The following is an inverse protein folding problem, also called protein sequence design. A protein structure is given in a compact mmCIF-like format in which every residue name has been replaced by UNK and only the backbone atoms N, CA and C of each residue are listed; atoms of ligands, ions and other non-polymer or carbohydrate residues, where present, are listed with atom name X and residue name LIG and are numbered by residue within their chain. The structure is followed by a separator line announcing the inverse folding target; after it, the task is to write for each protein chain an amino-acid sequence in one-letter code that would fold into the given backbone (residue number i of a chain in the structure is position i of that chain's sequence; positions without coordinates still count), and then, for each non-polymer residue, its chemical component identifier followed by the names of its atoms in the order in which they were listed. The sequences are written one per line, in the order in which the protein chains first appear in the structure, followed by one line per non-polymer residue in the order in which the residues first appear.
data_IF_871401446814
#
_entry.id   IF_871401446814
#
_cell.length_a   1.000
_cell.length_b   1.000
_cell.length_c   1.000
_cell.angle_alpha   90.00
_cell.angle_beta   90.00
_cell.angle_gamma   90.00
#
_symmetry.space_group_name_H-M   'P 1'
#
loop_
_entity.id
_entity.type
_entity.pdbx_description
1 polymer ?
#
# COMPACT_ATOMS: atom_id res chain seq x y z
N UNK A 1 67.40 45.21 -4.96
CA UNK A 1 66.37 44.85 -6.43
C UNK A 1 65.80 43.60 -6.29
N UNK A 2 64.60 44.05 -5.16
CA UNK A 2 63.09 44.03 -5.80
C UNK A 2 62.60 43.11 -6.07
N UNK A 3 61.49 42.60 -5.28
CA UNK A 3 60.21 43.15 -5.59
C UNK A 3 59.89 42.01 -3.32
N UNK A 4 59.77 42.99 -2.82
CA UNK A 4 57.77 42.64 -2.06
C UNK A 4 56.86 43.17 -2.52
N UNK A 5 56.01 43.23 -1.74
CA UNK A 5 54.90 42.63 -1.96
C UNK A 5 53.37 43.73 -1.92
N UNK A 6 52.49 42.52 -2.93
CA UNK A 6 51.11 43.20 -3.34
C UNK A 6 49.68 42.25 -3.08
N UNK A 7 48.73 42.95 -2.04
CA UNK A 7 47.96 42.16 -1.68
C UNK A 7 47.13 42.33 -2.69
N UNK A 8 45.71 41.42 -3.08
CA UNK A 8 44.66 41.27 -3.76
C UNK A 8 43.25 41.47 -2.36
N UNK A 9 42.26 42.46 -3.38
CA UNK A 9 41.74 42.81 -1.80
C UNK A 9 40.37 41.60 -1.57
N UNK A 10 40.05 41.95 -0.19
CA UNK A 10 38.37 41.51 0.31
C UNK A 10 37.72 42.50 -0.48
N UNK A 11 36.40 41.37 -1.28
CA UNK A 11 35.67 42.55 -1.77
C UNK A 11 34.20 41.84 -0.66
N UNK A 12 34.41 42.81 0.00
CA UNK A 12 33.01 43.03 1.36
C UNK A 12 31.54 42.90 0.49
N UNK A 13 30.99 42.10 -0.12
CA UNK A 13 29.36 42.19 -0.46
C UNK A 13 28.95 42.82 0.34
N UNK A 14 28.71 44.02 0.21
CA UNK A 14 27.52 44.77 1.29
C UNK A 14 25.97 43.91 1.04
N UNK A 15 25.67 44.03 2.36
CA UNK A 15 24.39 43.51 2.44
C UNK A 15 23.85 45.13 1.85
N UNK A 16 22.70 45.12 1.06
CA UNK A 16 21.56 45.99 1.28
C UNK A 16 20.48 45.91 2.72
N UNK A 17 21.09 46.68 3.60
CA UNK A 17 19.72 46.79 4.45
C UNK A 17 18.87 47.38 4.07
N UNK A 18 17.22 46.67 4.34
CA UNK A 18 15.94 47.16 3.47
C UNK A 18 15.86 48.67 4.41
N UNK A 19 14.55 49.46 3.67
CA UNK A 19 14.44 50.90 4.32
C UNK A 19 13.34 50.75 5.26
N UNK A 20 13.36 51.13 6.88
CA UNK A 20 12.48 51.51 7.16
C UNK A 20 11.33 52.45 7.03
N UNK A 21 10.45 51.69 6.51
CA UNK A 21 9.22 53.15 7.01
C UNK A 21 8.20 52.22 7.57
N UNK A 22 6.82 52.65 8.12
CA UNK A 22 5.86 52.88 8.35
C UNK A 22 4.93 53.88 7.54
N UNK A 23 3.89 53.81 7.36
CA UNK A 23 2.42 53.44 8.18
C UNK A 23 1.22 52.90 6.84
N UNK A 24 0.07 52.52 7.21
CA UNK A 24 -1.06 52.68 6.96
C UNK A 24 -1.35 52.44 5.40
N UNK A 25 -2.32 51.52 5.30
CA UNK A 25 -3.73 50.88 4.95
C UNK A 25 -3.88 50.31 4.55
N UNK A 26 -4.63 48.61 4.54
CA UNK A 26 -5.76 48.89 4.69
C UNK A 26 -5.73 46.77 5.05
N UNK A 27 -6.53 46.99 6.44
CA UNK A 27 -6.73 45.31 6.33
C UNK A 27 -7.81 44.96 5.94
N UNK A 28 -7.76 43.92 4.83
CA UNK A 28 -9.36 43.61 4.53
C UNK A 28 -9.81 42.14 5.67
N UNK A 29 -10.68 43.31 6.31
CA UNK A 29 -11.27 43.29 7.84
C UNK A 29 -12.92 43.20 7.20
N UNK A 30 -13.19 41.94 6.32
CA UNK A 30 -14.22 41.56 5.77
C UNK A 30 -14.14 39.48 5.58
N UNK A 31 -14.51 39.18 6.40
CA UNK A 31 -14.86 37.83 6.67
C UNK A 31 -16.02 37.68 5.63
N UNK A 32 -15.61 37.36 4.44
CA UNK A 32 -16.49 37.06 3.34
C UNK A 32 -16.47 35.25 3.53
N UNK A 33 -16.77 34.51 4.44
CA UNK A 33 -17.05 33.49 4.51
C UNK A 33 -18.51 33.05 3.76
N UNK A 34 -17.62 33.29 2.28
CA UNK A 34 -18.54 32.57 0.88
C UNK A 34 -18.74 31.01 1.61
N UNK A 35 -19.75 30.60 1.87
CA UNK A 35 -20.32 29.14 1.92
C UNK A 35 -19.98 28.33 0.62
N UNK A 36 -18.49 28.03 0.69
CA UNK A 36 -18.23 27.10 -0.58
C UNK A 36 -19.84 25.77 -1.03
N UNK A 37 -19.86 26.23 -2.02
CA UNK A 37 -20.94 24.96 -2.52
C UNK A 37 -20.56 23.91 -1.92
N UNK A 38 -21.50 23.07 -1.85
CA UNK A 38 -21.14 21.49 -1.11
C UNK A 38 -20.37 20.84 -2.76
N UNK A 39 -20.58 21.29 -3.39
CA UNK A 39 -19.71 20.91 -5.26
C UNK A 39 -18.54 21.36 -4.78
N UNK A 40 -17.75 22.13 -4.52
CA UNK A 40 -16.56 23.09 -4.08
C UNK A 40 -15.63 22.20 -3.41
N UNK A 41 -16.41 22.04 -2.19
CA UNK A 41 -15.80 21.21 -1.42
C UNK A 41 -15.53 19.83 -1.49
N UNK A 42 -16.04 19.02 -2.05
CA UNK A 42 -16.02 18.25 -2.77
C UNK A 42 -15.18 17.54 -3.98
N UNK A 43 -14.83 19.06 -4.59
CA UNK A 43 -13.82 18.83 -5.57
C UNK A 43 -12.43 18.89 -4.92
N UNK A 44 -12.69 20.19 -3.76
CA UNK A 44 -10.97 20.17 -2.91
C UNK A 44 -10.72 18.90 -2.32
N UNK A 45 -11.55 17.92 -1.97
CA UNK A 45 -11.45 16.87 -1.38
C UNK A 45 -10.68 16.02 -2.24
N UNK A 46 -10.99 15.82 -3.18
CA UNK A 46 -10.90 14.73 -4.08
C UNK A 46 -9.16 15.16 -4.47
N UNK A 47 -9.27 16.61 -4.69
CA UNK A 47 -8.00 17.08 -5.17
C UNK A 47 -6.80 16.97 -4.15
N UNK A 48 -7.16 17.06 -3.04
CA UNK A 48 -5.81 16.51 -1.49
C UNK A 48 -5.92 15.08 -1.30
N UNK A 49 -6.83 14.22 -1.97
CA UNK A 49 -6.95 12.75 -1.46
C UNK A 49 -5.80 12.51 -2.89
N UNK A 50 -5.81 13.06 -4.17
CA UNK A 50 -5.16 12.66 -5.50
C UNK A 50 -3.57 13.26 -5.24
N UNK A 51 -3.39 14.34 -4.46
CA UNK A 51 -2.33 14.80 -4.17
C UNK A 51 -0.94 14.13 -3.24
N UNK A 52 -1.75 13.34 -2.10
CA UNK A 52 -1.82 12.30 -0.87
C UNK A 52 -1.62 11.09 -1.86
N UNK A 53 -1.98 10.57 -2.67
CA UNK A 53 -1.94 9.40 -3.55
C UNK A 53 -0.21 9.79 -4.24
N UNK A 54 -0.33 10.69 -5.12
CA UNK A 54 0.90 11.33 -5.96
C UNK A 54 2.18 11.25 -4.61
N UNK A 55 1.62 11.27 -3.49
CA UNK A 55 3.09 11.99 -2.77
C UNK A 55 3.37 10.68 -2.49
N UNK A 56 2.64 9.56 -1.63
CA UNK A 56 2.51 8.29 -1.89
C UNK A 56 3.65 6.76 -2.05
N UNK A 57 3.49 7.20 -3.27
CA UNK A 57 3.86 6.57 -5.04
C UNK A 57 5.09 7.55 -5.47
N UNK A 58 5.13 8.62 -5.04
CA UNK A 58 6.22 8.96 -5.44
C UNK A 58 7.67 8.21 -5.02
N UNK A 59 8.32 8.18 -6.01
CA UNK A 59 9.52 7.56 -6.41
C UNK A 59 8.96 5.51 -5.63
N UNK A 60 7.44 4.98 -6.30
CA UNK A 60 7.41 3.46 -5.99
C UNK A 60 8.08 2.64 -6.60
N UNK A 61 8.03 1.49 -5.60
CA UNK A 61 9.77 0.40 -6.16
C UNK A 61 8.67 -0.65 -6.96
N UNK A 62 8.90 -1.34 -7.53
CA UNK A 62 8.78 -2.64 -8.43
C UNK A 62 9.06 -4.08 -7.37
N UNK A 63 8.03 -4.97 -7.21
CA UNK A 63 8.10 -6.46 -6.46
C UNK A 63 8.68 -7.48 -8.04
N UNK A 64 9.97 -7.76 -7.36
CA UNK A 64 10.31 -8.64 -8.99
C UNK A 64 9.59 -9.94 -9.07
N UNK A 65 9.03 -10.19 -7.99
CA UNK A 65 8.33 -11.67 -8.05
C UNK A 65 6.70 -11.60 -8.52
N UNK A 66 6.05 -10.11 -8.52
CA UNK A 66 4.54 -9.95 -9.09
C UNK A 66 4.13 -8.63 -10.41
N UNK A 67 5.73 -7.96 -10.53
CA UNK A 67 5.71 -7.19 -11.37
C UNK A 67 4.56 -5.97 -10.75
N UNK A 68 4.19 -5.48 -9.37
CA UNK A 68 3.09 -4.88 -9.31
C UNK A 68 4.16 -3.38 -8.37
N UNK A 69 3.88 -1.67 -8.75
CA UNK A 69 4.52 -1.07 -7.93
C UNK A 69 3.63 -0.70 -6.36
N UNK A 70 4.93 -0.92 -5.68
CA UNK A 70 4.20 -0.66 -4.38
C UNK A 70 5.09 0.96 -3.21
N UNK A 71 4.43 1.34 -3.07
CA UNK A 71 5.27 3.00 -2.51
C UNK A 71 6.58 2.07 -1.28
N UNK A 72 6.91 3.45 -1.74
CA UNK A 72 8.99 3.32 -1.31
C UNK A 72 9.29 2.34 0.17
N UNK A 73 8.51 2.63 0.59
CA UNK A 73 8.80 1.99 2.34
C UNK A 73 8.03 0.67 2.25
N UNK A 74 8.13 -0.45 1.25
CA UNK A 74 8.09 -1.98 1.12
C UNK A 74 9.35 -2.56 2.00
N UNK A 75 9.00 -3.95 2.22
CA UNK A 75 9.88 -4.46 2.66
C UNK A 75 11.26 -4.80 1.98
N UNK A 76 12.40 -5.42 2.20
CA UNK A 76 13.79 -5.69 1.60
C UNK A 76 14.24 -6.86 2.36
N UNK A 77 14.90 -7.74 0.94
CA UNK A 77 15.51 -8.84 1.47
C UNK A 77 16.73 -8.75 2.38
N UNK A 78 16.60 -9.84 3.08
CA UNK A 78 17.89 -9.64 4.41
C UNK A 78 19.30 -9.71 3.61
N UNK A 79 19.37 -10.37 2.44
CA UNK A 79 20.65 -11.04 1.99
C UNK A 79 21.16 -10.13 0.47
N UNK A 80 20.03 -9.78 -0.04
CA UNK A 80 20.94 -8.61 -1.33
C UNK A 80 20.02 -7.39 -1.39
N UNK A 81 19.20 -7.14 -0.62
CA UNK A 81 18.22 -5.84 -0.25
C UNK A 81 17.32 -5.68 -1.62
N UNK A 82 17.12 -7.22 -1.96
CA UNK A 82 15.92 -6.52 -3.19
C UNK A 82 14.66 -6.77 -2.36
N UNK A 83 13.73 -5.54 -3.28
CA UNK A 83 12.55 -5.27 -2.50
C UNK A 83 11.44 -6.31 -2.88
N UNK A 84 10.44 -6.84 -1.86
CA UNK A 84 9.09 -7.87 -2.05
C UNK A 84 8.22 -7.48 -1.43
N UNK A 85 6.73 -7.28 -1.94
CA UNK A 85 5.61 -7.12 -1.28
C UNK A 85 4.88 -8.65 -0.14
N UNK A 86 4.45 -7.95 0.84
CA UNK A 86 3.88 -9.01 1.62
C UNK A 86 3.62 -10.49 1.56
N UNK A 87 2.43 -10.03 0.04
CA UNK A 87 1.75 -10.75 -0.40
C UNK A 87 2.86 -12.12 -0.95
N UNK A 88 3.82 -11.68 -1.65
CA UNK A 88 4.98 -12.49 -2.45
C UNK A 88 5.70 -13.18 -1.23
N UNK A 89 5.82 -12.59 -0.07
CA UNK A 89 6.94 -12.74 1.15
C UNK A 89 6.15 -14.04 1.57
N UNK A 90 4.72 -14.36 2.29
CA UNK A 90 3.81 -15.11 3.12
C UNK A 90 3.86 -16.36 2.05
N UNK A 91 4.32 -16.24 0.55
CA UNK A 91 4.25 -17.17 -0.21
C UNK A 91 5.15 -18.15 -0.10
N UNK A 92 6.21 -17.56 -0.12
CA UNK A 92 7.85 -18.21 0.18
C UNK A 92 8.08 -19.10 1.40
N UNK A 93 7.80 -20.39 0.99
CA UNK A 93 7.99 -21.16 2.07
C UNK A 93 9.16 -22.13 1.65
N UNK A 94 9.62 -23.28 2.44
CA UNK A 94 10.15 -24.46 2.94
C UNK A 94 9.41 -25.01 1.44
N UNK A 95 10.98 -26.00 1.07
CA UNK A 95 10.63 -27.05 -0.26
C UNK A 95 10.02 -28.25 0.28
N UNK A 96 8.54 -29.03 -0.42
CA UNK A 96 8.00 -30.03 0.23
C UNK A 96 8.91 -31.13 0.62
N UNK A 97 10.10 -30.89 0.12
CA UNK A 97 10.85 -32.44 -0.38
C UNK A 97 11.67 -32.16 1.22
N UNK A 98 12.40 -31.62 1.23
CA UNK A 98 13.38 -30.98 2.40
C UNK A 98 12.22 -30.25 3.69
N UNK A 99 11.25 -30.26 4.12
CA UNK A 99 10.87 -29.66 5.30
C UNK A 99 11.62 -29.84 6.75
N UNK A 100 12.82 -29.72 6.32
CA UNK A 100 13.90 -29.75 7.95
C UNK A 100 15.02 -28.50 7.42
N UNK A 101 15.25 -28.13 6.24
CA UNK A 101 15.87 -27.01 5.27
C UNK A 101 15.04 -26.02 5.18
N UNK A 102 15.36 -24.79 5.96
CA UNK A 102 15.23 -23.74 5.78
C UNK A 102 15.08 -22.89 4.31
N UNK A 103 13.70 -22.20 4.39
CA UNK A 103 13.88 -21.42 3.04
C UNK A 103 14.61 -20.82 2.22
N UNK A 104 14.73 -20.42 0.84
CA UNK A 104 16.08 -20.05 0.35
C UNK A 104 15.38 -18.63 -0.33
N UNK A 105 16.59 -17.79 0.05
CA UNK A 105 15.89 -16.83 -1.14
C UNK A 105 15.93 -16.47 -2.45
N UNK A 106 14.55 -16.35 -3.30
CA UNK A 106 14.70 -16.27 -4.65
C UNK A 106 15.41 -15.28 -5.56
N UNK A 107 15.65 -14.68 -4.94
CA UNK A 107 17.05 -13.95 -5.67
C UNK A 107 18.44 -14.26 -5.75
N UNK A 108 18.91 -14.49 -4.64
CA UNK A 108 20.43 -14.86 -4.53
C UNK A 108 20.69 -15.91 -3.91
N UNK A 109 19.62 -17.01 -3.46
CA UNK A 109 19.96 -18.54 -3.36
C UNK A 109 20.26 -18.61 -1.78
N UNK A 110 20.59 -17.40 -0.68
CA UNK A 110 21.02 -17.52 0.35
C UNK A 110 19.67 -18.17 1.13
N UNK A 111 20.54 -19.11 2.11
CA UNK A 111 19.76 -19.60 3.23
C UNK A 111 18.90 -18.89 4.28
N UNK A 112 18.21 -19.08 4.76
CA UNK A 112 17.22 -19.23 6.03
C UNK A 112 17.08 -17.73 5.45
N UNK A 113 15.91 -17.71 4.39
CA UNK A 113 15.52 -16.24 3.86
C UNK A 113 14.57 -15.72 4.90
N UNK A 114 14.66 -14.10 4.56
CA UNK A 114 13.60 -13.05 5.69
C UNK A 114 14.07 -11.39 4.95
N UNK A 115 12.75 -11.11 5.51
CA UNK A 115 13.21 -9.64 5.03
C UNK A 115 13.31 -8.72 6.28
N UNK A 116 13.51 -6.82 6.18
CA UNK A 116 13.69 -6.12 6.72
C UNK A 116 12.71 -4.93 6.14
N UNK A 117 11.94 -4.51 7.70
CA UNK A 117 11.46 -3.36 6.96
C UNK A 117 11.85 -2.08 7.77
N UNK A 118 11.86 -0.76 6.49
CA UNK A 118 12.34 0.07 7.32
C UNK A 118 11.08 1.14 6.97
N UNK A 119 10.45 1.89 7.95
CA UNK A 119 9.06 2.91 8.04
C UNK A 119 9.79 3.85 7.95
N UNK A 120 8.89 4.55 7.42
CA UNK A 120 9.13 6.19 6.67
C UNK A 120 9.35 7.01 8.04
N UNK A 121 9.72 8.02 7.74
CA UNK A 121 10.36 9.08 8.79
C UNK A 121 9.25 9.98 9.67
N UNK A 122 7.90 9.96 9.01
CA UNK A 122 6.65 9.93 9.60
C UNK A 122 6.07 9.21 10.45
N UNK A 123 6.62 7.94 10.13
CA UNK A 123 5.84 7.15 11.13
C UNK A 123 6.69 6.79 12.42
N UNK A 124 7.80 6.80 12.80
CA UNK A 124 8.67 6.38 13.59
C UNK A 124 9.33 7.71 14.34
N UNK A 125 9.20 7.69 15.62
CA UNK A 125 10.08 8.49 16.52
C UNK A 125 11.45 7.82 16.98
N UNK A 126 12.26 7.37 15.93
CA UNK A 126 13.27 7.11 15.64
C UNK A 126 14.60 8.41 16.22
N UNK A 127 15.26 7.58 17.29
CA UNK A 127 16.65 8.50 17.92
C UNK A 127 17.46 8.09 16.53
N UNK A 128 17.93 9.71 15.62
CA UNK A 128 18.37 9.55 14.74
C UNK A 128 19.77 8.55 14.59
N UNK A 129 20.05 7.53 13.86
CA UNK A 129 21.21 7.05 12.86
C UNK A 129 21.04 7.28 11.55
N UNK A 130 22.00 7.95 11.26
CA UNK A 130 21.68 8.05 9.93
C UNK A 130 21.92 6.78 8.64
N UNK A 131 20.52 6.98 7.92
CA UNK A 131 20.56 6.46 7.02
C UNK A 131 19.55 7.05 5.77
N UNK A 132 20.30 7.35 4.61
CA UNK A 132 20.34 7.78 3.56
C UNK A 132 19.72 7.35 2.52
N UNK A 133 18.47 7.53 2.03
CA UNK A 133 18.13 7.40 0.71
C UNK A 133 17.88 6.32 -0.15
N UNK A 134 16.66 6.37 -0.79
CA UNK A 134 16.30 5.61 -2.16
C UNK A 134 17.54 5.17 -3.27
N UNK A 135 17.28 3.95 -3.22
CA UNK A 135 18.04 3.63 -3.83
C UNK A 135 17.81 3.07 -5.72
N UNK A 136 17.84 3.60 -6.86
CA UNK A 136 17.31 3.21 -7.99
C UNK A 136 18.48 2.18 -8.48
N UNK A 137 18.07 1.28 -9.31
CA UNK A 137 18.81 0.25 -10.33
C UNK A 137 19.59 0.58 -11.29
N UNK A 138 19.91 1.47 -11.42
CA UNK A 138 21.39 1.65 -12.43
C UNK A 138 22.64 1.91 -12.66
N UNK A 139 23.50 0.76 -13.24
CA UNK A 139 24.43 0.81 -13.02
C UNK A 139 25.49 2.52 -13.15
N UNK A 140 26.48 2.66 -12.20
CA UNK A 140 26.88 3.73 -12.05
C UNK A 140 28.50 3.74 -10.89
N UNK A 141 29.52 3.67 -11.44
CA UNK A 141 30.39 3.74 -10.42
C UNK A 141 30.08 4.50 -9.10
N UNK A 142 29.68 4.41 -8.14
CA UNK A 142 30.17 5.23 -7.37
C UNK A 142 30.16 4.42 -5.49
N UNK A 143 31.46 4.34 -4.79
CA UNK A 143 31.12 4.53 -3.57
C UNK A 143 30.56 3.99 -2.88
N UNK A 144 29.34 3.68 -2.97
CA UNK A 144 28.21 3.48 -1.83
C UNK A 144 28.40 2.26 -0.62
N UNK A 145 28.35 2.51 0.27
CA UNK A 145 28.42 1.17 0.97
C UNK A 145 27.65 0.14 0.35
N UNK A 146 28.66 -1.43 0.29
CA UNK A 146 28.13 -2.41 0.06
C UNK A 146 26.97 -2.59 0.87
N UNK A 147 25.40 -3.05 -0.16
CA UNK A 147 24.60 -3.57 0.24
C UNK A 147 25.25 -4.34 1.40
N UNK A 148 24.45 -4.32 3.24
CA UNK A 148 24.95 -5.17 4.42
C UNK A 148 24.01 -6.55 4.40
N UNK A 149 24.34 -7.56 4.20
CA UNK A 149 23.98 -8.48 4.30
C UNK A 149 23.25 -8.71 5.56
N UNK A 150 22.07 -8.21 6.22
CA UNK A 150 21.79 -8.82 7.57
C UNK A 150 21.71 -10.00 7.72
N UNK A 151 22.31 -10.13 8.98
CA UNK A 151 22.50 -11.91 9.33
C UNK A 151 20.82 -11.70 10.19
N UNK A 152 20.31 -13.64 10.13
CA UNK A 152 19.36 -14.04 9.94
C UNK A 152 19.63 -13.84 11.77
N UNK A 153 20.06 -13.96 12.48
CA UNK A 153 20.23 -14.07 14.07
C UNK A 153 19.66 -12.58 14.36
N UNK A 154 19.53 -11.36 13.58
CA UNK A 154 19.11 -10.17 14.72
C UNK A 154 18.07 -9.99 14.49
N UNK A 155 17.36 -9.81 15.56
CA UNK A 155 15.82 -8.98 16.13
C UNK A 155 14.47 -8.56 14.99
N UNK A 156 15.56 -7.53 14.19
CA UNK A 156 14.88 -6.94 12.99
C UNK A 156 14.41 -7.63 12.19
N UNK A 157 15.06 -8.65 11.47
CA UNK A 157 14.99 -9.87 10.61
C UNK A 157 13.50 -10.67 11.08
N UNK A 158 12.59 -10.60 9.71
CA UNK A 158 11.79 -11.58 9.95
C UNK A 158 11.60 -13.07 8.63
N UNK A 159 11.92 -13.56 9.53
CA UNK A 159 12.21 -15.03 8.58
C UNK A 159 10.81 -15.74 8.19
N UNK A 160 11.30 -16.28 7.13
CA UNK A 160 9.91 -16.82 6.51
C UNK A 160 9.35 -18.13 7.37
N UNK A 161 10.20 -18.68 7.72
CA UNK A 161 10.05 -19.76 8.82
C UNK A 161 8.77 -19.18 10.33
N UNK A 162 9.09 -17.92 10.41
CA UNK A 162 8.23 -17.60 11.80
C UNK A 162 6.80 -17.13 11.53
N UNK A 163 6.43 -17.00 9.97
CA UNK A 163 5.13 -17.37 9.71
C UNK A 163 4.15 -17.71 9.58
N UNK A 164 5.21 -19.60 9.54
CA UNK A 164 4.05 -21.03 9.46
C UNK A 164 5.40 -21.77 10.41
N UNK A 165 5.30 -21.17 11.76
CA UNK A 165 5.87 -22.09 12.95
C UNK A 165 5.65 -24.06 12.65
N UNK A 166 4.92 -24.96 11.98
CA UNK A 166 4.03 -25.93 12.22
C UNK A 166 4.31 -26.66 10.93
N UNK A 167 5.28 -26.45 10.25
CA UNK A 167 5.40 -27.14 9.02
C UNK A 167 6.08 -28.10 9.22
N UNK A 168 6.87 -28.32 10.15
CA UNK A 168 8.13 -29.42 10.74
C UNK A 168 6.90 -30.73 11.27
N UNK A 169 5.55 -30.30 11.83
CA UNK A 169 4.99 -31.54 12.64
C UNK A 169 3.79 -31.96 11.73
N UNK A 170 3.49 -31.83 10.37
CA UNK A 170 2.01 -32.60 9.51
C UNK A 170 3.72 -33.91 8.85
N UNK A 171 4.35 -34.05 9.04
CA UNK A 171 5.37 -35.38 8.31
C UNK A 171 4.07 -36.50 9.04
N UNK A 172 2.64 -36.37 8.96
CA UNK A 172 1.97 -37.44 9.65
C UNK A 172 1.76 -38.10 8.27
N UNK A 173 2.28 -39.90 8.22
CA UNK A 173 2.08 -40.80 7.23
C UNK A 173 0.95 -40.47 6.22
N UNK A 174 1.22 -40.30 5.25
CA UNK A 174 0.51 -40.20 3.90
C UNK A 174 -0.39 -41.71 3.97
N UNK A 175 -1.95 -41.96 4.35
CA UNK A 175 -2.39 -42.92 4.52
C UNK A 175 -3.30 -43.01 2.88
N UNK A 176 -3.04 -43.67 2.24
CA UNK A 176 -3.41 -44.09 0.70
C UNK A 176 -4.83 -43.98 1.11
N UNK A 177 -5.32 -42.88 0.68
CA UNK A 177 -7.14 -43.14 0.24
C UNK A 177 -6.85 -43.96 -0.63
N UNK A 178 -7.73 -45.16 -1.14
CA UNK A 178 -8.59 -45.74 -1.73
C UNK A 178 -9.06 -45.00 -2.75
N UNK A 179 -8.43 -44.81 -4.11
CA UNK A 179 -9.67 -44.03 -4.76
C UNK A 179 -11.10 -45.08 -5.40
N UNK A 180 -12.14 -44.51 -4.51
CA UNK A 180 -13.53 -44.80 -5.22
C UNK A 180 -13.94 -43.97 -6.48
N UNK A 181 -14.04 -44.80 -7.30
CA UNK A 181 -14.49 -43.95 -9.01
C UNK A 181 -15.91 -44.13 -8.35
N UNK A 182 -16.53 -42.70 -7.95
CA UNK A 182 -18.27 -42.66 -8.85
C UNK A 182 -18.60 -41.24 -9.19
N UNK A 183 -18.71 -41.59 -10.73
CA UNK A 183 -19.26 -40.12 -11.34
C UNK A 183 -20.69 -39.47 -10.82
N UNK A 184 -20.81 -38.61 -11.27
CA UNK A 184 -22.11 -37.42 -11.10
C UNK A 184 -22.90 -36.57 -10.09
N UNK A 185 -22.84 -35.37 -10.47
CA UNK A 185 -24.08 -34.38 -9.53
C UNK A 185 -23.86 -33.61 -8.49
N UNK A 186 -23.56 -32.42 -9.51
CA UNK A 186 -23.79 -31.04 -8.32
C UNK A 186 -24.59 -31.11 -7.48
N UNK A 187 -24.32 -30.50 -6.44
CA UNK A 187 -25.61 -29.68 -5.30
C UNK A 187 -24.52 -29.47 -4.50
N UNK A 188 -24.50 -27.83 -4.59
CA UNK A 188 -23.77 -27.01 -3.62
C UNK A 188 -24.77 -27.27 -1.99
N UNK A 189 -24.04 -27.18 -0.74
CA UNK A 189 -24.41 -28.01 0.64
C UNK A 189 -23.36 -26.94 0.98
N UNK A 190 -23.48 -25.58 1.73
CA UNK A 190 -23.05 -24.86 2.84
C UNK A 190 -22.80 -25.85 4.21
N UNK A 191 -21.79 -26.15 4.26
CA UNK A 191 -21.39 -26.79 6.02
C UNK A 191 -21.39 -25.20 6.83
N UNK A 192 -22.68 -25.00 7.05
CA UNK A 192 -22.46 -24.05 8.88
C UNK A 192 -21.97 -24.59 9.62
N UNK A 193 -20.80 -24.95 10.11
CA UNK A 193 -20.41 -25.73 11.51
C UNK A 193 -21.19 -24.59 12.35
N UNK A 194 -21.95 -25.43 13.48
CA UNK A 194 -22.39 -24.53 14.48
C UNK A 194 -21.78 -25.00 15.79
N UNK A 195 -20.35 -23.87 15.83
CA UNK A 195 -20.07 -23.38 17.40
C UNK A 195 -19.33 -22.31 17.21
N UNK A 196 -20.21 -20.90 17.68
CA UNK A 196 -19.33 -19.74 18.73
C UNK A 196 -20.37 -18.84 18.82
N UNK A 197 -21.19 -19.03 20.08
CA UNK A 197 -22.07 -18.06 20.13
C UNK A 197 -21.72 -16.81 20.42
N UNK A 198 -22.60 -15.50 20.38
CA UNK A 198 -22.48 -14.62 20.33
C UNK A 198 -21.15 -13.38 19.84
N UNK A 199 -22.10 -12.53 19.57
CA UNK A 199 -21.34 -11.31 19.06
C UNK A 199 -21.71 -10.70 17.02
N UNK A 200 -22.53 -11.35 16.76
CA UNK A 200 -22.89 -10.74 15.41
C UNK A 200 -24.10 -10.10 14.79
N UNK A 201 -24.50 -9.01 15.54
CA UNK A 201 -25.24 -8.23 14.83
C UNK A 201 -24.46 -7.15 14.68
N UNK A 202 -23.90 -6.46 15.60
CA UNK A 202 -22.64 -5.62 15.49
C UNK A 202 -21.23 -5.80 14.20
N UNK A 203 -21.29 -7.35 13.71
CA UNK A 203 -20.50 -7.44 12.29
C UNK A 203 -21.44 -7.27 11.08
N UNK A 204 -22.50 -7.37 11.17
CA UNK A 204 -23.90 -6.81 10.15
C UNK A 204 -23.59 -6.09 9.52
N UNK A 205 -23.50 -4.92 10.41
CA UNK A 205 -24.06 -3.81 10.00
C UNK A 205 -22.90 -2.92 9.71
N UNK A 206 -21.73 -3.32 9.82
CA UNK A 206 -20.88 -2.81 9.21
C UNK A 206 -19.92 -3.13 7.29
N UNK A 207 -20.67 -4.54 7.16
CA UNK A 207 -21.01 -5.15 5.75
C UNK A 207 -21.95 -4.58 5.01
N UNK A 208 -22.90 -4.63 6.03
CA UNK A 208 -24.22 -3.65 4.89
C UNK A 208 -23.72 -2.03 4.81
N UNK A 209 -23.62 -1.54 5.48
CA UNK A 209 -23.20 0.13 4.98
C UNK A 209 -22.03 0.50 3.94
N UNK A 210 -20.81 -0.99 4.12
CA UNK A 210 -19.97 -1.13 2.68
C UNK A 210 -20.11 -1.41 2.07
N UNK A 211 -21.61 -2.12 1.62
CA UNK A 211 -21.93 -2.27 0.20
C UNK A 211 -22.84 -1.06 -0.13
N UNK A 212 -23.28 0.07 0.52
CA UNK A 212 -23.92 1.37 0.15
C UNK A 212 -22.84 2.20 -0.50
N UNK A 213 -21.32 2.06 0.31
CA UNK A 213 -20.16 3.39 -0.33
C UNK A 213 -19.50 2.72 -1.46
N UNK A 214 -20.27 1.28 -2.72
CA UNK A 214 -19.38 0.87 -3.60
C UNK A 214 -19.87 0.46 -4.40
N UNK A 215 -21.10 0.66 -4.59
CA UNK A 215 -22.40 1.04 -6.08
C UNK A 215 -21.20 1.42 -6.90
N UNK A 216 -20.44 0.79 -7.98
CA UNK A 216 -20.38 1.16 -9.39
C UNK A 216 -21.01 2.16 -10.01
N UNK A 217 -20.59 3.03 -10.36
CA UNK A 217 -21.13 3.64 -11.59
C UNK A 217 -22.37 3.62 -12.69
N UNK A 218 -21.63 1.67 -13.13
CA UNK A 218 -22.45 0.73 -14.15
C UNK A 218 -23.78 0.41 -13.38
N UNK A 219 -23.50 -0.20 -11.73
CA UNK A 219 -24.67 -1.18 -10.95
C UNK A 219 -25.40 0.02 -10.92
N UNK A 220 -25.03 1.40 -10.58
CA UNK A 220 -26.30 2.63 -10.52
C UNK A 220 -27.13 2.97 -11.43
N UNK A 221 -26.53 3.07 -12.59
CA UNK A 221 -26.96 3.06 -14.43
C UNK A 221 -28.10 1.64 -14.84
N UNK A 222 -27.81 0.91 -14.24
CA UNK A 222 -28.24 -0.60 -13.94
C UNK A 222 -29.52 -0.38 -13.79
N UNK A 223 -29.84 0.13 -12.23
CA UNK A 223 -30.77 0.24 -11.53
C UNK A 223 -31.51 0.72 -11.73
N UNK A 224 -31.48 2.32 -12.26
CA UNK A 224 -32.15 3.07 -12.83
C UNK A 224 -32.72 3.15 -14.42
N UNK A 225 -31.87 2.12 -15.05
CA UNK A 225 -32.56 1.88 -16.05
C UNK A 225 -33.99 0.65 -15.82
N UNK A 226 -33.72 -0.06 -14.97
CA UNK A 226 -34.61 -1.60 -14.99
C UNK A 226 -36.14 -0.41 -13.90
N UNK A 227 -35.72 0.46 -13.05
CA UNK A 227 -37.08 1.57 -12.59
C UNK A 227 -37.20 2.27 -13.45
N UNK A 228 -36.67 2.48 -14.37
CA UNK A 228 -37.24 3.68 -15.82
C UNK A 228 -38.77 2.21 -16.63
N UNK A 229 -37.76 1.49 -16.99
CA UNK A 229 -38.28 0.66 -17.73
C UNK A 229 -39.62 -0.15 -17.00
N UNK A 230 -39.41 -0.40 -15.87
CA UNK A 230 -40.76 -1.06 -14.98
C UNK A 230 -41.96 0.19 -14.90
N UNK A 231 -41.88 1.78 -14.60
CA UNK A 231 -42.37 2.76 -14.65
C UNK A 231 -42.81 3.25 -16.39
N UNK A 232 -42.25 2.83 -16.96
CA UNK A 232 -42.89 2.86 -18.59
C UNK A 232 -44.32 1.72 -18.64
N UNK A 233 -43.89 0.53 -18.37
CA UNK A 233 -44.98 -0.55 -18.31
C UNK A 233 -45.65 -0.33 -17.73
N UNK A 234 -45.71 0.33 -16.63
CA UNK A 234 -47.09 0.31 -15.82
C UNK A 234 -47.88 1.53 -16.35
N UNK A 235 -47.51 2.84 -17.08
CA UNK A 235 -47.95 3.86 -17.44
C UNK A 235 -48.30 3.41 -18.81
N UNK A 236 -47.37 2.29 -19.41
CA UNK A 236 -48.67 1.90 -20.87
C UNK A 236 -49.61 1.19 -20.54
N UNK A 237 -49.32 -0.42 -19.81
CA UNK A 237 -50.83 -0.46 -19.05
C UNK A 237 -51.59 0.38 -18.89
N UNK A 238 -51.48 1.18 -17.93
CA UNK A 238 -52.78 2.20 -18.10
C UNK A 238 -52.97 2.88 -18.54
N UNK A 239 -52.44 3.21 -19.38
CA UNK A 239 -53.02 3.81 -20.63
C UNK A 239 -53.84 2.80 -21.91
N UNK A 240 -53.49 2.13 -21.85
CA UNK A 240 -54.26 0.44 -22.42
C UNK A 240 -55.46 0.29 -22.11
N UNK A 241 -55.61 0.37 -20.47
CA UNK A 241 -56.78 0.31 -19.88
C UNK A 241 -57.37 1.85 -19.60
N UNK A 242 -57.08 2.66 -20.29
CA UNK A 242 -57.98 4.08 -20.31
C UNK A 242 -58.53 4.17 -21.84
N UNK A 243 -58.11 3.08 -22.57
CA UNK A 243 -58.40 3.16 -24.19
C UNK A 243 -59.29 2.06 -24.46
N UNK A 244 -59.73 1.36 -23.08
CA UNK A 244 -61.11 0.14 -23.31
C UNK A 244 -61.88 1.17 -22.26
#
# INVERSE_FOLDING_TARGET
LEDAPIPVPETILILPTPPSLSTMTCRPSLTSKRSKSASAIETYKMERQKERERTLYNNAVECPICFLYYPPHINYSRCCGQPICTECFIQIHRPIETPSVPSSCPFCTQENYGITYEPPQWGEKRKNNNISGTRHTTSGVSESPRRECVSHMSSNVVLADHIRPKLDTSSAPLRPVPRRSSISNLRRVLMTRPNRSASSTAADDMFTNRRQETMDLEDWMVMNAIRLSLAEQVDERKNRRRRI
#
